data_IF_150105244313
#
_entry.id   IF_150105244313
#
_cell.length_a   1.000
_cell.length_b   1.000
_cell.length_c   1.000
_cell.angle_alpha   90.00
_cell.angle_beta   90.00
_cell.angle_gamma   90.00
#
_symmetry.space_group_name_H-M   'P 1'
#
loop_
_entity.id
_entity.type
_entity.pdbx_description
1 polymer ?
#
# COMPACT_ATOMS: atom_id res chain seq x y z
N UNK A 1 6.94 7.43 -63.39
CA UNK A 1 7.14 6.59 -62.59
C UNK A 1 6.51 7.49 -61.63
N UNK A 2 5.32 6.18 -60.59
CA UNK A 2 4.97 6.61 -59.79
C UNK A 2 5.89 6.14 -58.41
N UNK A 3 6.10 6.70 -57.78
CA UNK A 3 6.96 6.28 -56.85
C UNK A 3 5.97 6.21 -55.63
N UNK A 4 5.38 4.72 -54.89
CA UNK A 4 4.65 4.54 -54.05
C UNK A 4 5.39 4.30 -52.78
N UNK A 5 5.36 5.17 -51.61
CA UNK A 5 6.21 5.40 -50.19
C UNK A 5 5.10 4.45 -49.41
N UNK A 6 5.64 3.27 -48.90
CA UNK A 6 4.73 2.63 -47.66
C UNK A 6 5.22 2.70 -46.60
N UNK A 7 4.36 3.65 -46.05
CA UNK A 7 4.35 4.01 -44.33
C UNK A 7 4.31 2.37 -43.42
N UNK A 8 5.12 1.72 -43.34
CA UNK A 8 4.79 0.75 -42.15
C UNK A 8 5.03 1.59 -40.56
N UNK A 9 3.56 1.62 -39.82
CA UNK A 9 3.76 1.95 -38.76
C UNK A 9 4.06 1.35 -37.82
N UNK A 10 5.34 1.38 -37.37
CA UNK A 10 6.02 0.28 -35.79
C UNK A 10 5.23 0.57 -34.62
N UNK A 11 4.28 -0.14 -34.58
CA UNK A 11 3.94 -0.24 -33.35
C UNK A 11 4.95 -0.76 -32.19
N UNK A 12 5.62 0.60 -31.60
CA UNK A 12 6.15 0.71 -30.02
C UNK A 12 5.01 0.43 -29.04
N UNK A 13 5.05 -0.91 -28.72
CA UNK A 13 4.46 -1.48 -27.15
C UNK A 13 5.17 -0.95 -26.52
N UNK A 14 4.98 0.26 -25.57
CA UNK A 14 5.76 0.68 -24.73
C UNK A 14 5.59 -0.34 -23.23
N UNK A 15 6.70 -1.39 -23.22
CA UNK A 15 7.00 -2.39 -22.21
C UNK A 15 6.72 -1.28 -20.81
N UNK A 16 5.76 -1.06 -19.71
CA UNK A 16 5.83 -0.57 -18.98
C UNK A 16 6.84 -1.52 -17.78
N UNK A 17 7.72 -1.52 -17.60
CA UNK A 17 8.75 -2.25 -16.39
C UNK A 17 7.91 -1.44 -15.17
N UNK A 18 7.34 -2.51 -14.61
CA UNK A 18 6.90 -2.31 -12.81
C UNK A 18 8.06 -2.65 -12.44
N UNK A 19 8.52 -1.30 -12.05
CA UNK A 19 10.00 -1.65 -11.03
C UNK A 19 9.42 -1.85 -9.53
N UNK A 20 8.78 -3.47 -9.18
CA UNK A 20 8.27 -3.55 -7.80
C UNK A 20 10.03 -4.00 -7.40
N UNK A 21 9.92 -3.20 -6.06
CA UNK A 21 11.51 -3.44 -4.96
C UNK A 21 11.22 -4.68 -5.21
N UNK A 22 12.37 -5.96 -5.25
CA UNK A 22 12.38 -7.15 -5.64
C UNK A 22 12.75 -7.56 -4.53
N UNK A 23 13.09 -7.76 -3.55
CA UNK A 23 13.13 -7.83 -2.14
C UNK A 23 13.16 -6.73 -0.62
N UNK A 24 12.47 -7.03 0.21
CA UNK A 24 12.16 -6.28 1.46
C UNK A 24 12.07 -7.54 2.62
N UNK A 25 12.26 -6.26 3.59
CA UNK A 25 12.38 -6.96 5.00
C UNK A 25 11.02 -6.58 5.40
N UNK A 26 10.57 -7.66 5.90
CA UNK A 26 9.12 -7.47 6.80
C UNK A 26 9.58 -7.75 8.51
N UNK A 27 8.53 -6.62 9.44
CA UNK A 27 8.01 -6.47 10.89
C UNK A 27 6.55 -6.53 10.71
N UNK A 28 6.14 -6.68 12.41
CA UNK A 28 5.02 -6.81 12.56
C UNK A 28 4.65 -5.21 13.76
N UNK A 29 3.33 -5.01 13.50
CA UNK A 29 3.15 -3.76 14.12
C UNK A 29 1.58 -3.77 14.54
N UNK A 30 1.01 -3.21 15.40
CA UNK A 30 -0.63 -2.49 15.79
C UNK A 30 -0.08 -1.72 16.65
N UNK A 31 -0.03 -0.02 16.70
CA UNK A 31 0.09 0.75 17.56
C UNK A 31 -1.52 1.31 17.66
N UNK A 32 -2.46 0.76 17.15
CA UNK A 32 -4.07 1.50 16.80
C UNK A 32 -3.69 3.02 16.37
N UNK A 33 -2.52 3.93 15.93
CA UNK A 33 -2.69 4.82 15.18
C UNK A 33 -3.67 5.30 13.75
N UNK A 34 -4.07 6.40 13.62
CA UNK A 34 -4.95 6.66 12.95
C UNK A 34 -3.60 6.45 11.55
N UNK A 35 -3.56 6.00 10.73
CA UNK A 35 -2.73 5.33 9.37
C UNK A 35 -2.38 6.81 8.54
N UNK A 36 -1.34 6.99 7.98
CA UNK A 36 -0.75 8.28 7.50
C UNK A 36 -1.40 8.25 6.55
N UNK A 37 -2.19 7.34 5.35
CA UNK A 37 -2.69 7.76 3.81
C UNK A 37 -4.08 8.08 4.49
N UNK A 38 -4.78 7.93 5.40
CA UNK A 38 -5.72 8.07 6.19
C UNK A 38 -6.15 9.94 6.12
N UNK A 39 -4.78 10.56 6.29
CA UNK A 39 -5.00 11.78 5.80
C UNK A 39 -5.65 12.70 4.17
N UNK A 40 -6.19 13.69 4.16
CA UNK A 40 -5.83 13.98 2.72
C UNK A 40 -4.82 14.48 2.12
N UNK A 41 -5.07 14.45 0.59
CA UNK A 41 -3.86 15.12 0.13
C UNK A 41 -3.00 14.32 0.49
N UNK A 42 -2.75 13.33 0.86
CA UNK A 42 -1.42 12.09 0.46
C UNK A 42 -0.82 11.68 -0.16
N UNK A 43 -1.95 11.02 -1.75
CA UNK A 43 -1.95 10.64 -2.58
C UNK A 43 -3.58 10.70 -3.51
N UNK A 44 -2.93 10.41 -4.56
CA UNK A 44 -4.06 10.74 -5.78
C UNK A 44 -4.77 9.24 -5.73
N UNK A 45 -6.23 9.77 -5.07
CA UNK A 45 -7.16 8.56 -4.45
C UNK A 45 -8.46 8.64 -4.33
N UNK A 46 -9.54 7.85 -4.57
CA UNK A 46 -10.87 8.36 -4.59
C UNK A 46 -11.52 8.61 -3.39
N UNK A 47 -10.67 7.88 -2.41
CA UNK A 47 -10.93 8.32 -0.79
C UNK A 47 -9.16 8.00 -0.14
N UNK A 48 -9.34 8.83 1.07
CA UNK A 48 -8.17 8.64 2.31
C UNK A 48 -8.49 7.11 2.66
N UNK A 49 -7.86 6.61 3.35
CA UNK A 49 -7.79 5.82 4.22
C UNK A 49 -8.65 5.53 4.95
N UNK A 50 -9.74 5.01 5.24
CA UNK A 50 -10.92 5.26 6.64
C UNK A 50 -10.04 4.68 7.97
N UNK A 51 -10.28 5.88 8.75
CA UNK A 51 -10.04 5.96 10.06
C UNK A 51 -10.90 5.83 10.97
N UNK A 52 -11.21 5.08 12.33
CA UNK A 52 -12.62 4.63 13.06
C UNK A 52 -12.18 5.18 14.14
N UNK A 53 -13.63 5.43 15.13
CA UNK A 53 -13.26 6.28 16.53
C UNK A 53 -13.18 5.05 17.59
N UNK A 54 -12.67 5.12 18.66
CA UNK A 54 -12.45 3.59 19.72
C UNK A 54 -13.50 2.66 19.74
N UNK A 55 -14.13 2.80 19.39
CA UNK A 55 -15.17 1.83 19.77
C UNK A 55 -15.47 0.97 18.08
N UNK A 56 -14.58 1.28 17.04
CA UNK A 56 -14.37 0.68 15.61
C UNK A 56 -15.01 1.31 15.22
N UNK A 57 -15.89 1.86 15.16
CA UNK A 57 -16.52 2.95 14.15
C UNK A 57 -16.00 4.04 13.03
N UNK A 58 -16.44 3.77 11.70
CA UNK A 58 -15.54 4.64 10.78
C UNK A 58 -16.13 6.17 11.16
N UNK A 59 -15.23 6.98 11.13
CA UNK A 59 -15.10 8.76 10.62
C UNK A 59 -15.39 9.07 9.41
N UNK A 60 -16.51 10.17 9.71
CA UNK A 60 -16.51 10.78 8.13
C UNK A 60 -15.31 11.62 7.63
N UNK A 61 -14.90 11.94 8.55
CA UNK A 61 -13.77 13.03 8.18
C UNK A 61 -12.59 13.04 8.08
N UNK A 62 -11.46 12.88 7.15
CA UNK A 62 -10.07 12.14 7.00
C UNK A 62 -9.60 13.10 7.63
N UNK A 63 -9.66 14.24 8.07
CA UNK A 63 -9.13 15.42 8.90
C UNK A 63 -8.95 15.44 10.69
N UNK A 64 -9.54 14.01 10.69
CA UNK A 64 -10.21 13.89 12.24
C UNK A 64 -8.61 13.67 12.92
N UNK A 65 -7.83 14.27 13.93
CA UNK A 65 -6.46 14.09 14.17
C UNK A 65 -6.58 12.83 14.95
N UNK A 66 -5.32 12.25 14.62
CA UNK A 66 -4.82 10.23 15.63
C UNK A 66 -4.84 10.44 17.06
N UNK A 67 -5.70 9.42 17.32
CA UNK A 67 -5.50 9.30 18.58
C UNK A 67 -4.15 9.35 19.43
N UNK A 68 -2.99 8.51 18.77
CA UNK A 68 -1.57 8.86 18.78
C UNK A 68 -1.20 10.45 19.12
N UNK A 69 -1.76 11.53 18.50
CA UNK A 69 -1.72 13.64 18.68
C UNK A 69 -3.00 13.74 20.04
N UNK A 70 -3.48 12.65 21.05
CA UNK A 70 -4.58 13.17 21.51
C UNK A 70 -5.86 13.05 20.88
N UNK A 71 -6.28 13.18 19.99
CA UNK A 71 -7.38 13.00 19.01
C UNK A 71 -7.91 11.96 19.25
N UNK A 72 -9.30 11.73 18.39
CA UNK A 72 -10.19 10.28 18.55
C UNK A 72 -10.24 9.44 17.21
N UNK A 73 -9.50 9.82 16.59
CA UNK A 73 -8.98 8.69 15.48
C UNK A 73 -8.27 7.75 15.44
N UNK A 74 -8.47 6.16 15.04
CA UNK A 74 -7.87 5.50 15.19
C UNK A 74 -7.40 4.37 13.88
N UNK A 75 -6.53 3.22 13.62
CA UNK A 75 -7.10 2.22 12.75
C UNK A 75 -8.28 1.54 13.29
N UNK A 76 -8.85 1.30 11.93
CA UNK A 76 -10.21 0.64 11.64
C UNK A 76 -9.57 -0.79 12.12
N UNK A 77 -10.89 -1.40 13.35
CA UNK A 77 -10.09 -2.92 13.34
C UNK A 77 -10.80 -4.20 12.05
N UNK A 78 -11.02 -3.34 11.11
CA UNK A 78 -11.10 -4.56 9.89
C UNK A 78 -10.70 -4.36 8.63
N UNK A 79 -9.26 -3.22 9.26
CA UNK A 79 -8.04 -3.68 8.69
C UNK A 79 -6.91 -4.43 9.29
N UNK A 80 -7.39 -5.22 9.68
CA UNK A 80 -6.91 -6.67 10.29
C UNK A 80 -6.56 -7.61 8.72
N UNK A 81 -5.70 -8.48 8.75
CA UNK A 81 -5.05 -9.60 8.06
C UNK A 81 -5.92 -10.52 7.77
N UNK A 82 -6.77 -11.14 7.09
CA UNK A 82 -7.42 -12.65 7.02
C UNK A 82 -6.25 -13.51 5.96
N UNK A 83 -6.45 -15.10 5.81
CA UNK A 83 -6.44 -15.83 5.51
C UNK A 83 -7.72 -16.00 3.87
N UNK A 84 -7.00 -16.18 3.03
CA UNK A 84 -7.95 -17.17 1.84
C UNK A 84 -7.86 -18.01 1.95
N UNK A 85 -6.65 -18.59 1.97
CA UNK A 85 -6.55 -20.20 1.99
C UNK A 85 -5.37 -20.71 2.83
N UNK A 86 -5.24 -21.67 2.64
CA UNK A 86 -3.43 -21.87 3.62
C UNK A 86 -2.33 -21.21 2.82
N UNK A 87 -2.51 -21.17 1.58
CA UNK A 87 -0.87 -20.18 0.82
C UNK A 87 -1.22 -18.53 0.62
N UNK A 88 -2.38 -18.70 0.90
CA UNK A 88 -2.84 -16.98 0.79
C UNK A 88 -3.18 -15.67 1.41
N UNK A 89 -2.83 -15.13 2.01
CA UNK A 89 -3.67 -13.94 3.04
C UNK A 89 -3.79 -12.49 2.38
N UNK A 90 -4.68 -11.85 2.63
CA UNK A 90 -4.57 -10.03 2.47
C UNK A 90 -4.79 -9.49 3.83
N UNK A 91 -3.90 -8.27 3.77
CA UNK A 91 -4.33 -7.53 4.65
C UNK A 91 -3.52 -6.17 4.72
N UNK A 92 -3.07 -5.43 5.19
CA UNK A 92 -2.63 -3.91 5.30
C UNK A 92 -1.34 -3.82 5.76
N UNK A 93 -0.17 -2.66 4.96
CA UNK A 93 1.14 -2.70 5.96
C UNK A 93 1.29 -1.11 5.80
N UNK A 94 2.48 -0.74 6.81
CA UNK A 94 3.02 0.76 6.62
C UNK A 94 4.06 -0.05 6.10
N UNK A 95 4.57 0.70 4.78
CA UNK A 95 5.61 1.05 4.03
C UNK A 95 6.68 1.79 3.94
N UNK A 96 7.64 1.16 3.24
CA UNK A 96 8.52 2.18 3.14
C UNK A 96 9.65 2.02 1.76
N UNK A 97 9.63 2.48 0.59
CA UNK A 97 9.84 1.95 -0.44
C UNK A 97 11.02 2.79 -0.82
N UNK A 98 12.55 2.18 -1.44
CA UNK A 98 13.29 3.52 -1.77
C UNK A 98 13.26 3.76 -3.13
N UNK A 99 13.34 5.13 -3.15
CA UNK A 99 13.02 5.93 -4.11
C UNK A 99 11.63 6.32 -4.24
N UNK A 100 10.85 6.11 -3.13
CA UNK A 100 9.39 6.39 -3.27
C UNK A 100 8.83 7.34 -2.27
N UNK A 101 7.65 7.67 -2.25
CA UNK A 101 7.24 8.68 -1.44
C UNK A 101 5.62 8.46 -0.69
N UNK A 102 4.89 9.03 0.05
CA UNK A 102 3.42 8.64 0.08
C UNK A 102 2.53 8.79 -0.73
N UNK A 103 3.00 9.80 -1.70
CA UNK A 103 2.07 9.87 -2.82
C UNK A 103 2.14 8.61 -4.35
N UNK A 104 3.42 7.85 -3.77
CA UNK A 104 3.35 6.68 -4.99
C UNK A 104 3.06 5.72 -4.48
N UNK A 105 2.84 5.46 -2.71
CA UNK A 105 2.62 3.93 -2.28
C UNK A 105 1.19 3.94 -1.67
N UNK A 106 0.51 4.95 -0.97
CA UNK A 106 -0.76 5.75 -0.07
C UNK A 106 -1.49 4.57 -1.11
N UNK A 107 -2.75 3.82 -0.86
CA UNK A 107 -3.38 2.97 -1.41
C UNK A 107 -3.30 1.79 -2.09
N UNK A 108 -1.84 1.69 -2.24
CA UNK A 108 -1.24 1.11 -3.63
C UNK A 108 -1.18 -0.72 -3.06
N UNK A 109 -1.38 -1.51 -3.57
CA UNK A 109 -1.39 -3.04 -2.86
C UNK A 109 -0.29 -3.87 -3.67
N UNK A 110 0.48 -4.66 -3.02
CA UNK A 110 1.76 -5.23 -3.03
C UNK A 110 1.48 -6.71 -2.77
N UNK A 111 2.03 -7.73 -3.98
CA UNK A 111 2.00 -8.99 -3.82
C UNK A 111 3.30 -9.30 -3.15
N UNK A 112 3.37 -9.98 -1.54
CA UNK A 112 4.26 -10.62 -1.09
C UNK A 112 4.57 -11.86 -1.32
N UNK A 113 5.67 -12.41 -1.51
CA UNK A 113 6.02 -13.62 -1.29
C UNK A 113 7.55 -13.92 -0.21
N UNK A 114 6.74 -14.72 0.90
CA UNK A 114 8.21 -14.63 1.49
C UNK A 114 9.00 -15.58 1.15
N UNK A 115 10.11 -15.41 1.83
CA UNK A 115 11.56 -15.64 0.80
C UNK A 115 12.31 -16.72 2.51
N UNK A 116 11.58 -16.27 3.62
CA UNK A 116 12.34 -17.36 4.65
C UNK A 116 11.11 -17.64 5.94
N UNK A 117 11.43 -18.24 7.03
CA UNK A 117 10.50 -18.65 8.26
C UNK A 117 9.63 -19.48 7.66
N UNK A 118 9.05 -19.63 8.87
CA UNK A 118 7.55 -21.10 8.78
C UNK A 118 6.57 -20.84 7.46
N UNK A 119 7.00 -19.44 7.03
CA UNK A 119 5.56 -19.05 6.13
C UNK A 119 6.36 -19.08 4.78
N UNK A 120 7.61 -19.17 4.22
CA UNK A 120 8.18 -19.56 3.11
C UNK A 120 7.81 -19.76 1.92
N UNK A 121 7.69 -19.58 1.04
CA UNK A 121 6.97 -19.42 -0.73
C UNK A 121 5.44 -19.24 -0.37
N UNK A 122 4.66 -19.20 0.90
CA UNK A 122 3.07 -18.28 1.15
C UNK A 122 2.94 -16.98 1.18
N UNK A 123 2.03 -16.52 0.16
CA UNK A 123 1.88 -15.51 -1.12
C UNK A 123 0.98 -14.16 0.38
N UNK A 124 1.47 -13.06 0.39
CA UNK A 124 0.08 -12.25 1.52
C UNK A 124 0.19 -10.90 0.50
N UNK A 125 -1.00 -10.57 -0.01
CA UNK A 125 -1.56 -9.25 -1.19
C UNK A 125 -1.78 -7.99 0.26
N UNK A 126 -1.20 -6.96 0.21
CA UNK A 126 -1.42 -5.77 1.13
C UNK A 126 -1.86 -4.27 0.84
N UNK A 127 -2.59 -4.02 1.36
CA UNK A 127 -2.71 -2.62 0.83
C UNK A 127 -1.65 -1.56 1.51
N UNK A 128 -0.98 -0.81 0.97
CA UNK A 128 -0.68 0.46 2.07
C UNK A 128 -1.10 1.39 2.66
N UNK A 129 -1.37 1.63 3.64
CA UNK A 129 -2.05 2.19 4.74
C UNK A 129 -1.41 3.12 5.20
N UNK A 130 -0.13 2.97 5.64
CA UNK A 130 0.71 3.80 6.53
C UNK A 130 1.80 3.61 6.01
N UNK A 131 2.74 4.89 6.34
CA UNK A 131 4.62 5.19 6.41
C UNK A 131 5.49 4.33 6.98
N UNK A 132 6.25 3.32 7.34
CA UNK A 132 7.09 3.11 8.46
C UNK A 132 8.30 3.89 8.66
N UNK A 133 8.35 5.45 9.48
CA UNK A 133 8.71 5.60 9.95
C UNK A 133 10.31 5.53 9.79
N UNK A 134 10.35 4.29 10.90
CA UNK A 134 11.33 3.51 11.72
C UNK A 134 11.88 2.23 10.83
N UNK A 135 11.30 2.17 9.55
CA UNK A 135 11.81 1.16 8.61
C UNK A 135 12.73 1.74 7.93
N UNK A 136 14.13 0.74 8.41
CA UNK A 136 15.88 1.49 7.63
C UNK A 136 14.96 1.50 5.83
N UNK A 137 16.17 1.36 5.56
CA UNK A 137 16.19 1.45 3.91
C UNK A 137 16.17 0.17 3.36
N UNK A 138 14.74 0.25 3.24
CA UNK A 138 14.53 -1.28 1.94
C UNK A 138 14.60 -1.21 1.12
#
# INVERSE_FOLDING_TARGET
MKFIFSFAAAIFSSLTLVLAQSSGTTTRYWDCCKESCGWSGKASVTSPVQSCNKDSKPLTDPNTKSGCDGGPAFACANHSPWAVNDNLSYGFAAVKLQGGTEASWCCQCYELTFTSGPVQGKKMIVQATNTGGDLGNA
#
